data_IF_727078036403
#
_entry.id   IF_727078036403
#
_cell.length_a   1.000
_cell.length_b   1.000
_cell.length_c   1.000
_cell.angle_alpha   90.00
_cell.angle_beta   90.00
_cell.angle_gamma   90.00
#
_symmetry.space_group_name_H-M   'P 1'
#
loop_
_entity.id
_entity.type
_entity.pdbx_description
1 polymer ?
#
# COMPACT_ATOMS: atom_id res chain seq x y z
N UNK A 1 19.91 -12.66 31.67
CA UNK A 1 20.27 -13.65 30.70
C UNK A 1 18.82 -13.48 29.54
N UNK A 2 19.15 -13.11 28.64
CA UNK A 2 18.25 -13.06 27.43
C UNK A 2 18.25 -14.35 27.05
N UNK A 3 16.76 -15.37 26.36
CA UNK A 3 16.94 -16.61 25.86
C UNK A 3 15.66 -16.72 25.35
N UNK A 4 15.69 -17.81 24.26
CA UNK A 4 14.66 -17.93 23.32
C UNK A 4 14.37 -19.18 23.67
N UNK A 5 12.61 -19.59 23.40
CA UNK A 5 12.45 -21.05 23.58
C UNK A 5 10.88 -20.97 22.62
N UNK A 6 11.06 -22.27 21.47
CA UNK A 6 10.05 -21.94 20.98
C UNK A 6 9.10 -23.03 21.85
N UNK A 7 7.79 -22.73 21.73
CA UNK A 7 6.53 -23.14 22.33
C UNK A 7 5.45 -23.45 21.32
N UNK A 8 4.26 -23.58 21.64
CA UNK A 8 3.02 -23.95 20.76
C UNK A 8 2.44 -22.70 21.39
N UNK A 9 2.60 -22.44 22.54
CA UNK A 9 1.61 -21.31 23.68
C UNK A 9 2.22 -21.16 24.42
N UNK A 10 2.41 -19.82 24.69
CA UNK A 10 2.93 -18.78 26.26
C UNK A 10 2.86 -20.03 27.41
N UNK A 11 1.16 -20.44 27.76
CA UNK A 11 1.82 -21.61 28.77
C UNK A 11 2.00 -22.50 28.72
N UNK A 12 2.45 -23.14 27.58
CA UNK A 12 3.56 -24.27 27.44
C UNK A 12 5.19 -23.66 27.80
N UNK A 13 5.29 -22.41 27.20
CA UNK A 13 6.56 -21.69 27.07
C UNK A 13 7.31 -21.66 28.80
N UNK A 14 6.11 -21.33 29.57
CA UNK A 14 6.23 -20.36 30.75
C UNK A 14 6.62 -22.23 31.68
N UNK A 15 5.43 -23.08 31.25
CA UNK A 15 5.78 -24.63 32.09
C UNK A 15 7.55 -25.12 31.52
N UNK A 16 7.52 -24.97 30.32
CA UNK A 16 8.96 -25.52 29.98
C UNK A 16 10.06 -24.40 30.17
N UNK A 17 9.83 -23.18 30.85
CA UNK A 17 11.22 -22.59 31.66
C UNK A 17 11.18 -23.00 33.23
N UNK A 18 10.27 -23.13 33.68
CA UNK A 18 9.71 -23.32 35.27
C UNK A 18 10.41 -24.71 35.35
N UNK A 19 10.32 -25.87 34.58
CA UNK A 19 10.72 -27.36 34.61
C UNK A 19 12.07 -27.11 34.55
N UNK A 20 13.06 -26.40 33.97
CA UNK A 20 14.31 -26.23 33.80
C UNK A 20 14.63 -25.17 35.03
N UNK A 21 14.08 -24.76 35.77
CA UNK A 21 14.54 -24.06 37.08
C UNK A 21 15.17 -22.42 36.67
N UNK A 22 14.51 -21.62 35.46
CA UNK A 22 14.35 -20.43 35.25
C UNK A 22 13.29 -19.80 36.07
N UNK A 23 13.43 -18.73 36.54
CA UNK A 23 12.39 -17.88 37.29
C UNK A 23 12.31 -16.91 35.73
N UNK A 24 10.78 -16.52 35.14
CA UNK A 24 10.76 -16.33 34.51
C UNK A 24 10.43 -14.11 34.73
N UNK A 25 11.14 -12.82 34.30
CA UNK A 25 10.99 -12.25 35.22
C UNK A 25 10.10 -10.94 33.77
N UNK A 26 9.89 -11.34 32.01
CA UNK A 26 8.92 -11.26 31.38
C UNK A 26 8.92 -12.08 30.11
N UNK A 27 8.00 -12.32 29.61
CA UNK A 27 7.83 -13.11 27.99
C UNK A 27 7.42 -12.47 27.15
N UNK A 28 7.86 -12.09 26.14
CA UNK A 28 7.36 -11.54 25.09
C UNK A 28 7.43 -12.61 23.44
N UNK A 29 6.37 -12.71 23.53
CA UNK A 29 5.98 -13.51 22.12
C UNK A 29 7.07 -12.92 21.10
N UNK A 30 7.81 -13.49 20.44
CA UNK A 30 8.14 -13.12 19.27
C UNK A 30 7.70 -13.99 18.25
N UNK A 31 6.68 -13.35 17.78
CA UNK A 31 5.90 -14.03 16.84
C UNK A 31 6.56 -14.19 15.24
N UNK A 32 7.72 -15.03 15.00
CA UNK A 32 8.39 -14.85 14.07
C UNK A 32 7.71 -15.77 12.86
N UNK A 33 6.26 -15.91 12.58
CA UNK A 33 6.10 -16.71 11.91
C UNK A 33 6.30 -16.22 10.55
N UNK A 34 7.20 -16.86 9.82
CA UNK A 34 7.50 -16.65 8.40
C UNK A 34 6.58 -16.38 7.13
N UNK A 35 5.33 -16.94 7.53
CA UNK A 35 4.17 -16.39 6.99
C UNK A 35 3.37 -15.05 7.35
N UNK A 36 3.50 -14.86 8.30
CA UNK A 36 3.10 -13.54 8.84
C UNK A 36 3.62 -12.01 8.34
N UNK A 37 5.00 -12.56 8.76
CA UNK A 37 5.59 -11.41 7.97
C UNK A 37 5.91 -11.14 6.89
N UNK A 38 5.32 -12.01 6.04
CA UNK A 38 4.97 -11.88 4.86
C UNK A 38 3.77 -11.22 4.32
N UNK A 39 2.80 -11.86 4.89
CA UNK A 39 1.22 -11.25 5.31
C UNK A 39 1.41 -9.99 5.65
N UNK A 40 2.05 -9.71 6.50
CA UNK A 40 2.02 -8.35 7.45
C UNK A 40 2.67 -7.26 6.31
N UNK A 41 3.49 -7.73 5.52
CA UNK A 41 4.38 -6.97 4.65
C UNK A 41 3.89 -6.91 3.79
N UNK A 42 2.57 -7.50 2.42
CA UNK A 42 1.83 -7.04 2.37
C UNK A 42 0.36 -6.69 2.46
N UNK A 43 -0.21 -6.68 3.58
CA UNK A 43 -1.17 -5.70 4.19
C UNK A 43 -1.05 -4.34 4.65
N UNK A 44 0.98 -3.90 4.76
CA UNK A 44 1.11 -2.83 5.28
C UNK A 44 1.32 -1.99 3.69
N UNK A 45 1.45 -2.50 2.98
CA UNK A 45 1.63 -1.79 1.77
C UNK A 45 0.29 -0.87 1.18
N UNK A 46 1.00 0.53 1.54
CA UNK A 46 0.32 1.48 1.03
C UNK A 46 0.25 2.31 -0.38
N UNK A 47 -1.34 1.52 -0.53
CA UNK A 47 -1.88 1.68 -1.86
C UNK A 47 -2.39 3.40 -2.41
N UNK A 48 -2.15 3.39 -3.82
CA UNK A 48 -2.35 4.84 -4.35
C UNK A 48 -3.71 5.17 -3.95
N UNK A 49 -4.49 4.45 -4.25
CA UNK A 49 -6.09 4.85 -3.42
C UNK A 49 -6.07 5.07 -2.04
N UNK A 50 -5.53 4.76 -1.48
CA UNK A 50 -5.32 5.27 -0.09
C UNK A 50 -4.90 6.46 0.46
N UNK A 51 -4.06 6.89 -0.80
CA UNK A 51 -3.22 8.16 -0.21
C UNK A 51 -4.19 9.43 -1.44
N UNK A 52 -4.82 8.68 -2.00
CA UNK A 52 -6.06 9.61 -2.86
C UNK A 52 -7.25 10.16 -2.10
N UNK A 53 -7.38 9.20 -1.04
CA UNK A 53 -8.66 8.82 -0.36
C UNK A 53 -8.19 10.05 0.63
N UNK A 54 -6.65 10.12 1.35
CA UNK A 54 -6.60 10.66 2.24
C UNK A 54 -6.64 12.41 1.75
N UNK A 55 -5.69 12.53 0.10
CA UNK A 55 -5.77 13.96 -0.07
C UNK A 55 -6.93 14.23 -0.29
N UNK A 56 -8.14 13.80 -0.73
CA UNK A 56 -9.35 14.14 -1.04
C UNK A 56 -10.24 14.44 0.71
N UNK A 57 -9.84 13.45 1.53
CA UNK A 57 -10.19 13.67 3.14
C UNK A 57 -9.88 14.88 3.71
N UNK A 58 -8.40 14.99 3.10
CA UNK A 58 -7.91 16.80 4.07
C UNK A 58 -8.24 17.96 2.88
N UNK A 59 -8.97 17.93 1.80
CA UNK A 59 -9.48 18.90 1.04
C UNK A 59 -10.85 19.46 1.94
N UNK A 60 -11.63 18.31 2.19
CA UNK A 60 -13.10 18.12 2.50
C UNK A 60 -12.85 18.50 3.97
N UNK A 61 -11.58 18.59 5.00
CA UNK A 61 -11.62 19.07 6.57
C UNK A 61 -11.26 20.57 6.15
N UNK A 62 -10.63 20.30 5.43
CA UNK A 62 -9.99 21.85 5.04
C UNK A 62 -11.01 23.19 4.47
N UNK A 63 -11.94 22.20 3.71
CA UNK A 63 -12.97 22.87 3.00
C UNK A 63 -14.14 23.32 4.05
N UNK A 64 -14.26 22.38 4.93
CA UNK A 64 -14.82 22.97 6.29
C UNK A 64 -14.72 23.37 7.03
N UNK A 65 -13.19 24.39 6.73
CA UNK A 65 -12.54 25.57 7.80
C UNK A 65 -11.87 24.59 9.11
N UNK A 66 -11.50 23.48 8.70
CA UNK A 66 -10.85 22.72 9.97
C UNK A 66 -9.72 23.24 10.30
N UNK A 67 -8.44 23.57 11.42
CA UNK A 67 -7.27 23.65 11.33
C UNK A 67 -6.59 22.50 10.88
N UNK A 68 -5.51 22.91 9.80
CA UNK A 68 -4.74 22.05 9.07
C UNK A 68 -4.53 21.11 10.05
N UNK A 69 -3.53 21.68 11.18
CA UNK A 69 -3.01 20.72 11.85
C UNK A 69 -3.89 19.32 12.25
N UNK A 70 -4.99 19.94 13.07
CA UNK A 70 -6.21 19.28 13.47
C UNK A 70 -6.99 18.21 12.73
N UNK A 71 -6.80 18.77 10.97
CA UNK A 71 -7.52 17.88 9.93
C UNK A 71 -5.91 16.51 9.56
N UNK A 72 -5.05 16.83 9.71
CA UNK A 72 -3.96 15.92 9.24
C UNK A 72 -4.08 14.93 10.93
N UNK A 73 -3.67 15.42 12.08
CA UNK A 73 -4.18 14.37 13.22
C UNK A 73 -5.30 13.40 12.85
N UNK A 74 -6.84 14.12 12.74
CA UNK A 74 -7.81 13.61 12.87
C UNK A 74 -7.79 12.01 11.80
N UNK A 75 -7.22 12.36 10.01
CA UNK A 75 -7.06 11.80 9.34
C UNK A 75 -6.35 10.34 9.64
N UNK A 76 -4.62 11.03 10.59
CA UNK A 76 -3.95 10.02 11.24
C UNK A 76 -4.58 9.13 11.82
N UNK A 77 -5.31 9.21 12.56
CA UNK A 77 -6.50 8.54 13.44
C UNK A 77 -7.17 7.38 12.80
N UNK A 78 -7.56 7.73 11.49
CA UNK A 78 -8.93 7.05 10.72
C UNK A 78 -7.88 6.32 9.74
N UNK A 79 -6.50 5.89 9.26
CA UNK A 79 -5.61 5.39 9.09
C UNK A 79 -5.99 4.22 9.48
N UNK A 80 -6.43 3.00 9.01
CA UNK A 80 -6.00 1.88 9.65
C UNK A 80 -4.78 0.46 9.27
N UNK A 81 -4.03 0.95 7.99
CA UNK A 81 -2.74 0.50 7.49
C UNK A 81 -1.31 1.28 8.54
N UNK A 82 -1.09 0.21 9.38
CA UNK A 82 -0.17 0.87 10.17
C UNK A 82 1.11 1.75 9.81
N UNK A 83 1.92 1.22 8.03
CA UNK A 83 2.31 1.81 7.64
C UNK A 83 2.32 3.39 7.44
N UNK A 84 1.02 3.70 6.73
CA UNK A 84 0.53 4.83 6.25
C UNK A 84 0.37 5.49 7.77
N UNK A 85 -0.46 5.17 8.35
CA UNK A 85 -0.44 5.73 9.66
C UNK A 85 0.74 6.66 10.39
N UNK A 86 1.49 5.78 10.30
CA UNK A 86 3.08 6.14 10.59
C UNK A 86 3.38 7.22 10.15
N UNK A 87 3.40 7.54 8.67
CA UNK A 87 3.57 8.67 7.94
C UNK A 87 2.78 9.99 7.92
N UNK A 88 1.34 9.81 8.29
CA UNK A 88 0.85 10.30 8.68
C UNK A 88 0.41 11.26 9.86
N UNK A 89 0.82 10.03 11.05
CA UNK A 89 1.31 10.89 12.36
C UNK A 89 3.02 12.14 12.00
N UNK A 90 3.71 11.49 11.68
CA UNK A 90 4.99 12.17 11.44
C UNK A 90 4.89 13.44 10.93
N UNK A 91 3.73 13.48 9.73
CA UNK A 91 3.67 14.59 8.78
C UNK A 91 2.68 15.50 9.47
N UNK A 92 1.85 15.09 10.30
CA UNK A 92 1.25 15.77 11.49
C UNK A 92 1.84 16.48 12.42
N UNK A 93 2.41 15.91 13.13
CA UNK A 93 3.85 16.32 14.10
C UNK A 93 4.30 17.29 13.56
N UNK A 94 4.73 16.98 12.54
CA UNK A 94 5.50 18.40 12.00
C UNK A 94 5.11 19.50 11.51
N UNK A 95 3.80 19.40 11.01
CA UNK A 95 2.79 20.55 10.77
C UNK A 95 2.99 21.44 12.53
N UNK A 96 2.59 20.37 13.32
CA UNK A 96 2.16 21.10 14.26
C UNK A 96 2.92 21.85 15.34
N UNK A 97 4.35 21.01 14.63
CA UNK A 97 5.38 22.09 15.22
C UNK A 97 5.89 23.37 14.60
N UNK A 98 5.07 23.43 13.77
CA UNK A 98 5.15 24.80 12.87
C UNK A 98 5.88 24.79 11.54
N UNK A 99 6.40 23.57 11.09
CA UNK A 99 6.60 22.97 9.76
C UNK A 99 5.22 23.47 8.48
N UNK A 100 6.18 23.69 7.44
CA UNK A 100 5.03 24.19 6.25
C UNK A 100 4.63 22.39 6.07
N UNK A 101 3.62 22.30 5.10
CA UNK A 101 2.75 21.08 4.82
C UNK A 101 3.78 20.62 3.99
N UNK A 102 3.99 21.15 2.84
CA UNK A 102 4.76 21.12 1.86
C UNK A 102 6.23 19.96 2.07
N UNK A 103 7.38 20.80 2.74
CA UNK A 103 8.04 20.95 3.80
C UNK A 103 7.92 19.38 4.63
N UNK A 104 6.68 19.04 5.00
CA UNK A 104 6.54 17.58 5.82
C UNK A 104 6.12 17.11 4.96
N UNK A 105 5.66 16.81 3.74
CA UNK A 105 4.69 15.92 2.68
C UNK A 105 6.45 15.54 1.86
N UNK A 106 7.59 16.71 1.71
CA UNK A 106 8.71 16.59 1.17
C UNK A 106 9.31 15.22 1.79
N UNK A 107 8.98 14.84 2.91
CA UNK A 107 9.84 13.77 3.84
C UNK A 107 9.97 12.27 3.17
N UNK A 108 8.25 11.77 2.69
CA UNK A 108 7.93 11.18 1.97
C UNK A 108 7.50 11.40 0.44
N UNK A 109 8.71 11.38 -0.33
CA UNK A 109 8.11 11.66 -1.77
C UNK A 109 7.35 10.84 -2.44
N UNK A 110 7.91 9.45 -2.59
CA UNK A 110 7.26 8.26 -2.69
C UNK A 110 6.28 8.21 -2.76
N UNK A 111 5.25 8.50 -1.89
CA UNK A 111 3.40 8.61 -1.45
C UNK A 111 3.12 9.80 -2.14
N UNK A 112 4.22 10.86 -1.70
CA UNK A 112 3.24 12.69 -2.43
C UNK A 112 3.12 12.70 -3.62
N UNK A 113 4.42 12.35 -4.21
CA UNK A 113 5.07 12.89 -5.69
C UNK A 113 5.35 14.29 -5.38
N UNK A 114 6.72 14.76 -6.61
CA UNK A 114 7.32 15.80 -6.68
C UNK A 114 5.86 17.25 -7.34
N UNK A 115 4.99 16.76 -8.12
CA UNK A 115 4.04 17.59 -8.18
C UNK A 115 3.17 17.83 -7.68
N UNK A 116 2.94 17.03 -6.27
CA UNK A 116 1.49 17.49 -5.17
C UNK A 116 2.27 18.36 -4.20
N UNK A 117 3.60 17.47 -4.16
CA UNK A 117 4.59 18.27 -3.28
C UNK A 117 4.72 20.06 -3.17
N UNK A 118 5.46 20.54 -4.62
CA UNK A 118 5.07 21.56 -5.35
C UNK A 118 4.04 22.59 -5.25
N UNK A 119 2.84 21.95 -5.40
CA UNK A 119 1.64 22.43 -5.88
C UNK A 119 1.18 22.97 -4.22
N UNK A 120 0.99 22.40 -3.27
CA UNK A 120 1.17 22.20 -2.19
C UNK A 120 1.61 23.65 -1.58
N UNK A 121 3.22 23.30 -1.94
CA UNK A 121 4.01 24.70 -1.71
C UNK A 121 3.52 26.07 -1.99
N UNK A 122 3.33 26.27 -3.69
CA UNK A 122 2.48 27.20 -4.29
C UNK A 122 1.46 27.50 -3.33
N UNK A 123 0.41 26.77 -2.92
CA UNK A 123 -1.24 27.12 -2.08
C UNK A 123 -0.19 27.94 -1.06
N UNK A 124 0.63 27.24 -0.52
CA UNK A 124 1.04 27.35 1.05
C UNK A 124 1.88 29.45 0.85
N UNK A 125 2.79 29.14 -0.02
CA UNK A 125 3.19 30.47 -0.53
C UNK A 125 2.28 31.99 -0.77
N UNK A 126 0.97 31.43 -1.87
CA UNK A 126 0.70 32.28 -2.15
C UNK A 126 -0.87 32.66 -0.69
N UNK A 127 -1.01 31.44 0.50
CA UNK A 127 -2.22 31.90 0.71
C UNK A 127 -3.44 31.10 0.53
N UNK A 128 -3.22 30.32 -0.86
CA UNK A 128 -4.31 29.34 -1.24
C UNK A 128 -3.99 28.14 -1.44
N UNK A 129 -4.21 27.78 0.13
CA UNK A 129 -3.95 26.08 0.26
C UNK A 129 -5.20 25.65 -0.39
N UNK A 130 -6.46 26.07 0.03
CA UNK A 130 -7.68 25.29 -0.34
C UNK A 130 -7.63 24.97 -1.99
N UNK A 131 -7.65 26.35 -2.52
CA UNK A 131 -7.74 25.86 -3.92
C UNK A 131 -6.56 24.86 -4.23
N UNK A 132 -5.40 24.99 -3.87
CA UNK A 132 -4.27 24.30 -4.44
C UNK A 132 -4.63 22.59 -3.86
N UNK A 133 -5.40 22.56 -2.91
CA UNK A 133 -5.96 21.32 -2.29
C UNK A 133 -6.95 20.53 -2.92
N UNK A 134 -7.90 21.42 -3.61
CA UNK A 134 -8.79 21.47 -4.48
C UNK A 134 -8.75 20.68 -5.82
N UNK A 135 -7.67 21.78 -6.80
CA UNK A 135 -7.17 21.16 -7.59
C UNK A 135 -6.58 19.67 -7.71
N UNK A 136 -5.94 19.80 -7.06
CA UNK A 136 -4.98 18.07 -6.68
C UNK A 136 -6.34 17.32 -6.13
N UNK A 137 -6.91 17.58 -5.44
CA UNK A 137 -7.94 16.21 -5.13
C UNK A 137 -8.66 15.57 -6.49
N UNK A 138 -9.00 16.62 -7.08
CA UNK A 138 -9.51 16.95 -8.59
C UNK A 138 -9.01 16.17 -9.42
N UNK A 139 -7.65 16.10 -9.28
CA UNK A 139 -7.03 16.09 -10.73
C UNK A 139 -6.61 14.43 -10.20
N UNK A 140 -6.31 14.15 -9.05
CA UNK A 140 -6.05 12.68 -9.03
C UNK A 140 -6.91 11.59 -8.84
N UNK A 141 -8.38 12.34 -8.26
CA UNK A 141 -9.52 11.33 -8.91
C UNK A 141 -9.82 10.83 -10.11
N UNK A 142 -9.63 12.36 -11.02
CA UNK A 142 -9.61 11.74 -12.63
C UNK A 142 -9.12 10.84 -13.27
N UNK A 143 -7.36 10.94 -12.12
CA UNK A 143 -6.20 10.08 -12.70
C UNK A 143 -6.86 8.75 -12.63
N UNK A 144 -7.07 8.57 -11.32
CA UNK A 144 -7.52 7.50 -10.70
C UNK A 144 -8.49 6.54 -11.95
N UNK A 145 -9.38 7.38 -12.19
CA UNK A 145 -10.64 7.29 -12.97
C UNK A 145 -10.49 6.74 -14.35
N UNK A 146 -9.26 7.09 -14.83
CA UNK A 146 -8.79 7.25 -16.45
C UNK A 146 -7.82 5.86 -16.51
N UNK A 147 -7.00 5.66 -15.26
CA UNK A 147 -6.36 4.55 -14.99
C UNK A 147 -6.71 3.32 -14.81
N UNK A 148 -8.10 3.33 -14.38
CA UNK A 148 -9.04 2.00 -13.66
C UNK A 148 -9.67 2.02 -15.64
N UNK A 149 -10.10 2.50 -16.06
CA UNK A 149 -11.36 2.69 -17.15
C UNK A 149 -9.69 1.78 -18.43
N UNK A 150 -8.99 2.20 -18.56
CA UNK A 150 -7.43 2.08 -19.03
C UNK A 150 -7.55 0.40 -18.85
N UNK A 151 -7.19 -0.10 -17.39
CA UNK A 151 -7.05 -1.26 -16.95
C UNK A 151 -8.69 -2.36 -17.58
N UNK A 152 -9.45 -1.63 -17.58
CA UNK A 152 -10.72 -2.62 -17.58
C UNK A 152 -10.89 -2.73 -19.17
N UNK A 153 -10.38 -1.70 -20.00
CA UNK A 153 -10.44 -1.74 -21.32
C UNK A 153 -9.24 -2.97 -22.21
N UNK A 154 -8.50 -2.95 -21.55
CA UNK A 154 -7.36 -3.99 -21.74
C UNK A 154 -7.87 -5.01 -21.48
N UNK A 155 -8.33 -5.41 -20.13
CA UNK A 155 -9.09 -7.07 -19.88
C UNK A 155 -9.69 -7.64 -21.23
N UNK A 156 -10.04 -7.46 -22.21
CA UNK A 156 -10.76 -7.80 -22.98
C UNK A 156 -9.79 -7.92 -24.17
N UNK A 157 -8.79 -7.24 -24.73
CA UNK A 157 -7.86 -7.69 -25.16
C UNK A 157 -6.73 -8.67 -25.10
N UNK A 158 -6.24 -8.41 -23.62
CA UNK A 158 -5.31 -9.09 -22.86
C UNK A 158 -5.78 -10.81 -22.95
N UNK A 159 -7.44 -11.11 -22.66
CA UNK A 159 -7.94 -12.41 -22.58
C UNK A 159 -8.08 -12.91 -24.29
N UNK A 160 -8.08 -11.99 -25.30
CA UNK A 160 -8.25 -13.14 -26.85
C UNK A 160 -6.90 -12.97 -27.08
N UNK A 161 -5.91 -12.46 -26.84
CA UNK A 161 -4.17 -12.74 -26.85
C UNK A 161 -4.21 -13.84 -25.93
N UNK A 162 -4.17 -14.30 -25.02
CA UNK A 162 -4.07 -15.29 -23.59
C UNK A 162 -4.98 -16.86 -24.59
N UNK A 163 -6.15 -16.76 -24.93
CA UNK A 163 -6.84 -17.92 -25.81
C UNK A 163 -6.16 -18.00 -26.99
N UNK A 164 -5.47 -16.83 -27.75
CA UNK A 164 -5.03 -17.31 -29.17
C UNK A 164 -3.99 -18.24 -28.84
N UNK A 165 -2.62 -17.06 -27.70
CA UNK A 165 -1.77 -18.76 -27.50
C UNK A 165 -1.93 -20.12 -26.85
N UNK A 166 -3.01 -20.13 -26.07
CA UNK A 166 -3.28 -21.42 -25.30
C UNK A 166 -3.87 -22.38 -27.00
N UNK A 167 -4.68 -22.01 -27.52
CA UNK A 167 -5.38 -22.57 -28.52
C UNK A 167 -4.01 -23.01 -30.01
N UNK A 168 -2.95 -21.83 -29.86
CA UNK A 168 -1.70 -22.63 -30.67
C UNK A 168 -1.43 -23.36 -29.98
N UNK A 169 -0.87 -23.12 -28.78
CA UNK A 169 0.05 -23.82 -28.19
C UNK A 169 -0.35 -25.79 -28.26
N UNK A 170 -1.69 -25.27 -28.26
CA UNK A 170 -2.07 -26.49 -28.24
C UNK A 170 -2.47 -27.72 -29.75
N UNK A 171 -2.52 -26.70 -30.45
CA UNK A 171 -2.03 -27.07 -32.32
C UNK A 171 -0.92 -27.64 -32.42
N UNK A 172 0.78 -26.65 -32.24
CA UNK A 172 1.89 -27.30 -32.02
C UNK A 172 1.94 -28.67 -31.20
N UNK A 173 1.80 -28.48 -29.82
CA UNK A 173 2.29 -29.96 -28.99
C UNK A 173 1.44 -30.99 -29.64
N UNK A 174 -0.11 -31.13 -29.90
CA UNK A 174 -0.92 -32.43 -30.54
C UNK A 174 -1.04 -32.12 -31.77
N UNK A 175 -1.63 -31.45 -32.05
CA UNK A 175 -2.16 -31.99 -33.77
C UNK A 175 -0.42 -31.91 -34.52
N UNK A 176 0.14 -31.29 -34.83
CA UNK A 176 1.59 -30.84 -35.28
C UNK A 176 1.91 -32.19 -34.91
N UNK A 177 2.16 -32.72 -34.24
CA UNK A 177 3.09 -34.23 -34.30
C UNK A 177 1.99 -35.82 -35.09
N UNK A 178 0.48 -35.29 -34.67
CA UNK A 178 0.05 -36.24 -35.32
C UNK A 178 -0.20 -36.31 -36.84
N UNK A 179 -0.58 -34.90 -37.32
CA UNK A 179 -0.15 -34.70 -38.66
C UNK A 179 1.26 -35.56 -39.35
N UNK A 180 2.19 -35.09 -38.61
CA UNK A 180 3.70 -35.57 -38.95
C UNK A 180 3.43 -36.85 -38.87
N UNK A 181 3.58 -38.00 -38.22
CA UNK A 181 3.19 -39.62 -38.03
C UNK A 181 2.45 -39.90 -39.19
N UNK A 182 0.78 -39.27 -39.46
CA UNK A 182 0.33 -39.76 -40.41
C UNK A 182 0.98 -39.34 -42.45
N UNK A 183 2.04 -38.25 -42.24
CA UNK A 183 2.80 -38.33 -43.54
C UNK A 183 4.18 -39.65 -43.20
N UNK A 184 4.21 -39.73 -42.31
CA UNK A 184 5.71 -41.00 -42.25
C UNK A 184 4.88 -42.25 -42.86
N UNK A 185 3.91 -42.34 -42.34
CA UNK A 185 3.32 -43.64 -42.82
C UNK A 185 2.52 -43.83 -44.47
N UNK A 186 2.47 -42.76 -45.14
CA UNK A 186 1.65 -42.55 -46.17
C UNK A 186 3.68 -42.67 -47.11
N UNK A 187 4.18 -42.34 -46.95
CA UNK A 187 5.41 -42.08 -47.25
C UNK A 187 6.95 -42.91 -47.86
#
# INVERSE_FOLDING_TARGET
>A
MDGAVEAPDENVAVTTLQSKGYTILSLEATDKGVLSADLSKYLSKISNKDVVLFKRQLYTLIDADMPLAEGLRTLAKQVEKPAFKKVLTEVSESVESGQALSASLAAHPDLFGNFYIKLVQSGEVSGKLHESLLYLADYMERSQSINSKIKAALAYPAFVVFALLVVTSIMVVYVLPQLLSIFKDIG
#
